data_IF_696383462614
#
_entry.id   IF_696383462614
#
_cell.length_a   1.000
_cell.length_b   1.000
_cell.length_c   1.000
_cell.angle_alpha   90.00
_cell.angle_beta   90.00
_cell.angle_gamma   90.00
#
_symmetry.space_group_name_H-M   'P 1'
#
loop_
_entity.id
_entity.type
_entity.pdbx_description
1 polymer ?
#
# COMPACT_ATOMS: atom_id res chain seq x y z
N UNK A 1 -2.36 -35.40 11.64
CA UNK A 1 -0.92 -34.64 11.41
C UNK A 1 -0.22 -33.60 10.91
N UNK A 2 -0.93 -32.31 11.08
CA UNK A 2 -0.77 -30.92 10.26
C UNK A 2 -0.68 -29.95 11.26
N UNK A 3 0.82 -30.20 10.99
CA UNK A 3 1.52 -28.20 11.90
C UNK A 3 0.97 -27.11 11.55
N UNK A 4 0.85 -25.92 12.36
CA UNK A 4 1.06 -25.14 12.42
C UNK A 4 0.46 -24.52 11.71
N UNK A 5 -0.54 -23.97 11.29
CA UNK A 5 -1.20 -22.17 10.71
C UNK A 5 -0.03 -21.18 11.42
N UNK A 6 0.96 -20.89 10.39
CA UNK A 6 1.91 -19.66 10.95
C UNK A 6 1.25 -18.76 10.91
N UNK A 7 1.42 -18.04 12.61
CA UNK A 7 0.55 -16.47 12.78
C UNK A 7 1.79 -15.26 12.56
N UNK A 8 1.94 -15.23 11.20
CA UNK A 8 2.75 -14.21 10.97
C UNK A 8 2.21 -12.98 10.13
N UNK A 9 2.34 -11.94 9.61
CA UNK A 9 2.01 -10.94 9.48
C UNK A 9 2.21 -11.32 7.61
N UNK A 10 1.37 -11.24 6.77
CA UNK A 10 1.36 -11.88 5.21
C UNK A 10 1.99 -11.47 4.67
N UNK A 11 2.50 -9.72 5.15
CA UNK A 11 3.47 -8.64 3.86
C UNK A 11 5.13 -9.60 4.78
N UNK A 12 5.54 -9.95 5.78
CA UNK A 12 6.53 -10.64 6.17
C UNK A 12 6.85 -12.46 5.35
N UNK A 13 5.94 -12.60 5.66
CA UNK A 13 5.99 -13.67 4.94
C UNK A 13 5.97 -14.12 3.50
N UNK A 14 4.72 -13.34 2.84
CA UNK A 14 5.29 -13.43 1.52
C UNK A 14 6.60 -12.34 1.01
N UNK A 15 7.06 -11.67 1.46
CA UNK A 15 8.24 -10.74 1.47
C UNK A 15 9.37 -12.01 1.65
N UNK A 16 9.52 -13.55 2.60
CA UNK A 16 10.61 -14.42 2.80
C UNK A 16 10.03 -14.61 1.38
N UNK A 17 9.08 -15.15 0.82
CA UNK A 17 8.64 -16.10 -0.42
C UNK A 17 8.63 -15.65 -1.94
N UNK A 18 8.97 -14.19 -1.85
CA UNK A 18 9.00 -13.74 -3.29
C UNK A 18 10.49 -13.17 -3.33
N UNK A 19 11.37 -13.22 -2.25
CA UNK A 19 12.71 -13.02 -2.23
C UNK A 19 13.73 -13.40 -3.10
N UNK A 20 13.63 -15.00 -4.07
CA UNK A 20 13.80 -15.11 -5.37
C UNK A 20 13.75 -14.28 -6.70
N UNK A 21 12.68 -13.55 -6.56
CA UNK A 21 12.02 -12.47 -7.30
C UNK A 21 12.82 -11.46 -7.31
N UNK A 22 13.44 -10.96 -6.21
CA UNK A 22 14.38 -9.35 -6.10
C UNK A 22 14.99 -8.95 -6.91
N UNK A 23 16.09 -9.59 -7.55
CA UNK A 23 17.10 -9.50 -8.95
C UNK A 23 16.00 -8.91 -9.44
N UNK A 24 15.24 -10.09 -9.96
CA UNK A 24 14.30 -9.60 -11.44
C UNK A 24 13.66 -8.07 -11.16
N UNK A 25 13.26 -8.11 -10.22
CA UNK A 25 12.59 -7.15 -9.60
C UNK A 25 12.88 -5.51 -9.80
N UNK A 26 14.33 -5.53 -9.14
CA UNK A 26 15.45 -4.23 -9.29
C UNK A 26 16.33 -4.20 -10.87
N UNK A 27 16.05 -5.35 -11.47
CA UNK A 27 16.76 -5.14 -12.99
C UNK A 27 15.57 -4.18 -13.84
N UNK A 28 14.20 -4.59 -13.95
CA UNK A 28 12.99 -4.29 -14.22
C UNK A 28 12.38 -3.41 -14.13
N UNK A 29 12.32 -3.19 -12.81
CA UNK A 29 11.32 -1.97 -12.68
C UNK A 29 10.00 -2.16 -12.96
N UNK A 30 9.29 -3.45 -13.61
CA UNK A 30 8.04 -3.41 -13.72
C UNK A 30 7.25 -4.79 -13.51
N UNK A 31 6.24 -4.37 -12.64
CA UNK A 31 5.93 -5.67 -12.27
C UNK A 31 4.22 -5.85 -12.89
N UNK A 32 3.77 -7.03 -12.20
CA UNK A 32 2.10 -7.16 -13.03
C UNK A 32 1.59 -7.98 -12.16
N UNK A 33 0.25 -8.50 -12.68
CA UNK A 33 -0.36 -9.67 -11.69
C UNK A 33 -0.94 -9.33 -10.44
N UNK A 34 -1.22 -7.97 -10.54
CA UNK A 34 -1.76 -7.97 -9.07
C UNK A 34 -2.80 -7.13 -9.36
N UNK A 35 -3.88 -7.47 -8.93
CA UNK A 35 -5.67 -7.37 -8.60
C UNK A 35 -5.55 -5.83 -8.38
N UNK A 36 -6.53 -4.90 -8.55
CA UNK A 36 -6.37 -3.85 -8.17
C UNK A 36 -7.00 -3.51 -6.46
N UNK A 37 -7.60 -4.54 -5.87
CA UNK A 37 -7.93 -4.26 -4.53
C UNK A 37 -6.68 -4.75 -3.76
N UNK A 38 -5.51 -4.77 -4.50
CA UNK A 38 -4.24 -5.43 -3.92
C UNK A 38 -3.08 -4.24 -4.28
N UNK A 39 -3.27 -3.25 -5.05
CA UNK A 39 -1.93 -2.59 -4.74
C UNK A 39 -1.34 -1.59 -4.08
N UNK A 40 -1.99 -1.13 -3.40
CA UNK A 40 -1.27 -0.63 -2.07
C UNK A 40 -0.83 -2.17 -1.47
N UNK A 41 -0.82 -2.87 -1.24
CA UNK A 41 -0.60 -4.67 -0.18
C UNK A 41 0.76 -4.81 -1.13
N UNK A 42 0.56 -4.61 -2.34
CA UNK A 42 1.95 -4.90 -3.47
C UNK A 42 3.13 -4.42 -3.14
N UNK A 43 2.42 -2.74 -3.06
CA UNK A 43 3.22 -1.87 -2.87
C UNK A 43 4.30 -1.84 -1.84
N UNK A 44 3.67 -1.91 -0.93
CA UNK A 44 4.04 -2.63 0.91
C UNK A 44 4.91 -3.36 0.28
N UNK A 45 4.41 -4.74 0.24
CA UNK A 45 5.15 -5.76 -0.30
C UNK A 45 6.46 -5.77 -0.54
N UNK A 46 6.38 -5.05 -1.60
CA UNK A 46 8.01 -4.67 -2.73
C UNK A 46 8.88 -3.67 -1.88
N UNK A 47 7.82 -2.68 -0.94
CA UNK A 47 8.71 -2.08 -0.17
C UNK A 47 9.79 -2.75 0.72
N UNK A 48 8.96 -4.01 1.64
CA UNK A 48 9.79 -4.93 2.81
C UNK A 48 10.80 -5.72 1.73
N UNK A 49 10.38 -6.37 0.87
CA UNK A 49 10.74 -7.25 0.01
C UNK A 49 12.44 -6.49 -0.50
N UNK A 50 12.63 -5.03 -1.19
CA UNK A 50 13.21 -4.54 -1.52
C UNK A 50 14.83 -3.84 -0.46
N UNK A 51 13.55 -3.13 0.47
CA UNK A 51 14.01 -2.62 1.89
C UNK A 51 14.77 -1.40 1.61
N UNK A 52 13.47 -0.54 1.04
CA UNK A 52 13.19 0.64 -0.43
C UNK A 52 11.78 1.47 -0.75
N UNK A 53 12.00 2.51 0.00
CA UNK A 53 10.82 3.28 -0.59
C UNK A 53 10.70 3.02 -1.79
N UNK A 54 9.35 2.31 -1.89
CA UNK A 54 8.58 2.15 -3.48
C UNK A 54 7.88 2.97 -3.57
N UNK A 55 8.17 4.03 -4.79
CA UNK A 55 6.87 4.52 -5.55
C UNK A 55 6.58 3.57 -6.64
N UNK A 56 5.20 3.09 -6.30
CA UNK A 56 4.11 2.39 -7.34
C UNK A 56 4.09 3.29 -8.59
N UNK A 57 3.77 3.50 -9.84
CA UNK A 57 3.47 3.94 -10.74
C UNK A 57 2.16 3.06 -11.45
N UNK A 58 0.79 3.23 -11.26
CA UNK A 58 -0.37 2.32 -11.77
C UNK A 58 -0.41 2.86 -12.96
N UNK A 59 -0.10 2.44 -14.41
CA UNK A 59 0.10 2.64 -15.71
C UNK A 59 -1.75 2.41 -16.19
N UNK A 60 -3.01 3.38 -15.90
CA UNK A 60 -3.76 2.88 -16.84
C UNK A 60 -3.50 2.99 -18.70
N UNK A 61 -3.76 1.97 -19.30
CA UNK A 61 -4.39 2.42 -20.88
C UNK A 61 -5.48 3.12 -21.00
N UNK A 62 -4.73 4.46 -21.54
CA UNK A 62 -6.47 5.35 -21.76
C UNK A 62 -6.87 6.27 -20.95
N UNK A 63 -6.38 7.46 -20.61
CA UNK A 63 -7.14 8.92 -21.18
C UNK A 63 -6.70 10.22 -20.73
N UNK A 64 -6.55 10.89 -21.88
CA UNK A 64 -6.06 12.52 -21.41
C UNK A 64 -6.86 13.77 -19.92
N UNK A 65 -5.89 13.33 -19.06
CA UNK A 65 -6.00 14.78 -18.58
C UNK A 65 -4.78 15.15 -17.67
N UNK A 66 -3.63 15.98 -18.17
CA UNK A 66 -2.98 16.29 -17.66
C UNK A 66 -3.56 17.63 -16.08
N UNK A 67 -3.51 16.57 -15.25
CA UNK A 67 -3.14 17.87 -14.28
C UNK A 67 -1.62 17.90 -13.56
N UNK A 68 -1.33 18.55 -13.96
CA UNK A 68 0.04 18.79 -13.44
C UNK A 68 1.03 18.87 -12.17
N UNK A 69 -0.06 18.22 -11.27
CA UNK A 69 0.27 18.49 -9.61
C UNK A 69 -0.05 17.02 -8.69
N UNK A 70 0.28 15.78 -9.45
CA UNK A 70 0.13 14.85 -8.71
C UNK A 70 0.78 14.89 -7.15
N UNK A 71 1.68 15.24 -7.29
CA UNK A 71 2.31 15.68 -5.72
C UNK A 71 3.03 17.00 -5.52
N UNK A 72 3.41 17.35 -4.21
CA UNK A 72 4.04 18.47 -3.68
C UNK A 72 5.02 18.18 -2.72
N UNK A 73 6.14 18.20 -3.07
CA UNK A 73 7.57 18.50 -2.08
C UNK A 73 7.48 19.19 -0.95
N UNK A 74 7.76 19.01 0.30
CA UNK A 74 8.01 19.69 1.81
C UNK A 74 9.34 19.72 1.68
N UNK A 75 10.16 20.78 1.59
CA UNK A 75 11.36 20.81 2.43
C UNK A 75 11.51 21.76 3.63
N UNK A 76 12.20 21.55 4.25
CA UNK A 76 12.82 22.41 5.33
C UNK A 76 13.40 23.60 4.86
N UNK A 77 13.16 24.54 5.41
CA UNK A 77 13.07 26.32 5.06
C UNK A 77 12.65 26.68 4.24
N UNK A 78 11.02 25.76 3.76
CA UNK A 78 10.45 26.53 2.77
C UNK A 78 9.46 27.06 3.22
N UNK A 79 8.33 27.58 2.66
CA UNK A 79 7.28 28.63 3.15
C UNK A 79 6.25 27.16 2.62
N UNK A 80 5.32 27.30 3.75
CA UNK A 80 4.54 25.96 3.78
C UNK A 80 2.79 27.07 3.56
N UNK A 81 2.44 26.39 2.37
CA UNK A 81 1.22 27.05 1.25
C UNK A 81 -0.35 25.60 1.78
N UNK A 82 -1.00 26.37 2.61
CA UNK A 82 -2.24 25.14 3.04
C UNK A 82 -3.32 24.90 1.51
N UNK A 83 -3.01 26.29 0.99
CA UNK A 83 -3.64 26.33 -0.64
C UNK A 83 -3.56 25.02 -1.35
N UNK A 84 -2.43 25.45 -1.44
CA UNK A 84 -1.50 24.05 -2.30
C UNK A 84 -1.89 22.52 -1.89
N UNK A 85 -1.90 22.49 -0.71
CA UNK A 85 -2.51 20.87 -0.39
C UNK A 85 -3.80 21.13 -0.62
N UNK A 86 -4.78 22.07 -0.79
CA UNK A 86 -6.39 21.29 -1.08
C UNK A 86 -6.74 21.80 -2.24
N UNK A 87 -5.36 21.78 -3.17
CA UNK A 87 -5.37 22.06 -4.67
C UNK A 87 -5.07 20.33 -4.90
N UNK A 88 -4.19 19.75 -4.19
CA UNK A 88 -4.11 18.41 -4.39
C UNK A 88 -5.16 17.30 -3.79
N UNK A 89 -6.35 18.11 -3.07
CA UNK A 89 -7.27 17.32 -2.92
C UNK A 89 -7.76 17.13 -0.98
N UNK A 90 -6.69 17.35 -0.35
CA UNK A 90 -6.48 17.86 1.34
C UNK A 90 -8.09 18.34 1.78
N UNK A 91 -8.35 18.02 2.72
CA UNK A 91 -9.30 18.53 3.75
C UNK A 91 -8.88 19.09 4.88
N UNK A 92 -9.45 20.65 4.90
CA UNK A 92 -9.27 21.08 6.64
C UNK A 92 -9.94 20.45 7.50
N UNK A 93 -9.66 20.29 8.39
CA UNK A 93 -9.97 19.94 9.51
C UNK A 93 -9.67 20.24 10.79
N UNK A 94 -10.11 20.48 12.41
CA UNK A 94 -10.08 20.42 13.89
C UNK A 94 -8.91 19.59 13.98
N UNK A 95 -9.23 18.16 13.63
CA UNK A 95 -8.19 17.16 13.74
C UNK A 95 -8.17 16.16 13.03
N UNK A 96 -7.03 15.53 12.23
CA UNK A 96 -6.68 14.35 11.93
C UNK A 96 -6.96 12.74 12.13
N UNK A 97 -8.52 12.78 11.33
CA UNK A 97 -8.66 11.40 11.60
C UNK A 97 -8.58 10.35 10.22
N UNK A 98 -8.56 11.05 9.24
CA UNK A 98 -8.53 10.10 8.35
C UNK A 98 -7.13 10.81 7.23
N UNK A 99 -7.54 9.86 6.14
CA UNK A 99 -6.03 10.06 4.86
C UNK A 99 -7.42 11.41 4.30
N UNK A 100 -5.79 12.16 4.05
CA UNK A 100 -6.50 13.23 3.16
C UNK A 100 -6.79 14.77 3.98
N UNK A 101 -7.19 14.22 5.16
CA UNK A 101 -6.96 15.07 6.21
C UNK A 101 -5.56 16.28 6.44
N UNK A 102 -5.89 17.59 6.43
CA UNK A 102 -4.95 18.48 7.23
C UNK A 102 -5.31 18.88 8.19
N UNK A 103 -4.83 19.65 9.13
CA UNK A 103 -4.95 20.43 10.84
C UNK A 103 -3.92 21.11 10.66
N UNK A 104 -4.14 22.90 10.87
CA UNK A 104 -3.68 23.50 11.06
C UNK A 104 -3.84 24.26 12.30
N UNK A 105 -2.75 24.38 13.30
CA UNK A 105 -2.86 24.97 14.39
C UNK A 105 -1.76 25.81 15.16
N UNK A 106 -2.00 27.31 15.01
CA UNK A 106 -0.84 27.71 15.05
C UNK A 106 0.55 27.54 14.26
N UNK A 107 1.26 26.99 14.97
CA UNK A 107 3.19 27.04 14.45
C UNK A 107 2.70 25.46 14.09
N UNK A 108 1.96 24.57 14.25
CA UNK A 108 2.11 23.00 13.81
C UNK A 108 1.02 22.55 13.05
N UNK A 109 0.97 21.93 11.91
CA UNK A 109 0.47 21.75 10.68
C UNK A 109 0.71 20.04 11.03
N UNK A 110 -0.32 19.29 11.03
CA UNK A 110 -0.66 17.79 10.81
C UNK A 110 -1.64 17.72 9.58
N UNK A 111 -0.45 16.16 9.30
CA UNK A 111 -1.21 16.22 7.63
C UNK A 111 -1.40 14.60 7.66
N UNK A 112 -2.47 14.05 7.06
CA UNK A 112 -2.32 12.32 6.51
C UNK A 112 -2.28 12.37 5.33
N UNK A 113 -1.16 11.79 4.85
CA UNK A 113 -0.70 12.01 3.17
C UNK A 113 -1.70 10.78 3.10
N UNK A 114 -2.08 11.40 1.70
CA UNK A 114 -2.68 9.88 0.80
C UNK A 114 -1.37 9.26 0.07
N UNK A 115 -2.09 8.01 0.18
CA UNK A 115 -1.32 6.19 0.44
C UNK A 115 -0.19 5.99 1.06
N UNK A 116 0.35 6.77 2.24
CA UNK A 116 0.65 6.90 3.16
C UNK A 116 0.38 6.24 4.99
N UNK A 117 1.19 5.27 5.59
CA UNK A 117 0.77 4.84 7.04
C UNK A 117 1.16 5.67 7.74
N UNK A 118 1.93 6.95 8.06
CA UNK A 118 1.96 7.87 8.77
C UNK A 118 1.70 9.43 8.73
N UNK A 119 1.87 9.79 9.85
CA UNK A 119 0.89 11.18 9.80
C UNK A 119 2.52 12.14 9.78
N UNK A 120 2.43 13.11 8.76
CA UNK A 120 3.35 14.29 8.64
C UNK A 120 3.04 15.64 9.39
N UNK A 121 3.69 15.72 10.19
CA UNK A 121 3.97 17.12 11.19
C UNK A 121 4.50 18.23 10.79
N UNK A 122 4.28 19.72 10.63
CA UNK A 122 5.24 20.32 10.27
C UNK A 122 5.23 21.22 11.66
N UNK A 123 6.50 21.97 11.97
CA UNK A 123 6.56 22.85 12.40
C UNK A 123 6.78 24.03 12.08
N UNK A 124 6.43 25.03 12.12
CA UNK A 124 6.94 26.23 11.61
C UNK A 124 7.27 27.34 12.20
N UNK A 125 7.81 28.38 11.50
CA UNK A 125 7.82 30.02 12.33
C UNK A 125 7.70 30.87 11.30
N UNK A 126 6.71 31.36 11.59
CA UNK A 126 5.82 32.16 10.75
C UNK A 126 5.02 31.14 10.10
N UNK A 127 5.59 31.25 8.53
CA UNK A 127 5.18 30.28 7.42
C UNK A 127 6.25 29.36 7.01
N UNK A 128 7.30 29.89 7.28
CA UNK A 128 8.73 28.58 7.24
C UNK A 128 8.66 27.17 7.63
N UNK A 129 9.20 26.17 7.22
CA UNK A 129 8.83 25.07 7.92
C UNK A 129 10.26 24.52 8.51
N UNK A 130 10.27 24.83 9.60
CA UNK A 130 10.97 24.30 10.48
C UNK A 130 11.37 23.26 10.85
N UNK A 131 10.84 22.42 10.66
CA UNK A 131 10.59 20.72 11.23
C UNK A 131 10.11 20.07 9.98
N UNK A 132 10.41 18.73 9.66
CA UNK A 132 9.29 17.68 9.13
C UNK A 132 9.41 16.24 10.06
N UNK A 133 8.51 15.95 11.11
CA UNK A 133 8.41 14.96 11.31
C UNK A 133 7.69 13.95 11.26
N UNK A 134 7.81 12.85 11.29
CA UNK A 134 6.42 12.12 10.92
C UNK A 134 6.43 11.06 12.01
N UNK A 135 4.83 10.95 12.36
CA UNK A 135 4.26 10.69 13.60
C UNK A 135 3.37 9.55 13.14
N UNK A 136 3.59 8.56 14.02
CA UNK A 136 2.76 7.33 14.01
C UNK A 136 1.36 7.48 14.34
N UNK A 137 -0.02 7.03 13.50
CA UNK A 137 -1.21 7.35 13.51
C UNK A 137 -1.67 6.97 14.61
N UNK A 138 -1.73 5.92 15.26
CA UNK A 138 -2.52 4.97 16.82
C UNK A 138 -1.74 6.45 17.73
N UNK A 139 0.14 6.22 17.59
CA UNK A 139 0.77 6.37 18.81
C UNK A 139 0.66 8.32 19.18
N UNK A 140 0.57 8.68 17.87
CA UNK A 140 1.09 10.48 17.72
C UNK A 140 2.04 10.91 18.08
N UNK A 141 3.18 9.75 18.52
CA UNK A 141 4.41 10.37 18.95
C UNK A 141 5.15 10.48 17.67
N UNK A 142 6.33 11.41 17.66
CA UNK A 142 7.23 11.41 16.35
C UNK A 142 8.02 10.13 16.49
N UNK A 143 8.47 9.56 15.35
CA UNK A 143 9.05 8.10 14.60
C UNK A 143 10.14 8.92 14.89
N UNK A 144 10.22 10.02 13.66
CA UNK A 144 11.83 10.14 12.89
C UNK A 144 11.37 11.47 12.29
N UNK A 145 12.25 12.44 12.29
CA UNK A 145 12.72 13.59 11.67
C UNK A 145 13.38 13.52 10.52
N UNK A 146 12.65 13.95 8.98
CA UNK A 146 13.34 14.12 7.73
C UNK A 146 13.10 16.01 7.37
N UNK A 147 14.39 15.76 6.44
CA UNK A 147 14.64 17.09 5.99
C UNK A 147 13.80 17.36 4.23
N UNK A 148 13.06 16.22 4.22
CA UNK A 148 12.09 16.76 2.65
C UNK A 148 10.54 15.09 2.73
N UNK A 149 9.44 15.87 2.20
CA UNK A 149 8.41 14.86 1.79
C UNK A 149 7.84 14.98 0.79
N UNK A 150 7.49 13.96 0.29
CA UNK A 150 6.52 14.23 -1.25
C UNK A 150 4.91 13.99 -0.81
N UNK A 151 4.39 14.83 -1.13
CA UNK A 151 2.70 14.30 -1.03
C UNK A 151 1.90 14.22 -1.94
N UNK A 152 1.01 13.41 -2.30
CA UNK A 152 0.41 12.92 -3.17
C UNK A 152 -1.18 13.45 -3.23
N UNK A 153 -1.54 13.69 -4.46
CA UNK A 153 -2.80 14.06 -4.85
C UNK A 153 -3.85 12.74 -4.19
N UNK A 154 -4.91 13.57 -3.82
CA UNK A 154 -6.53 12.59 -4.14
C UNK A 154 -5.99 11.87 -5.29
N UNK A 155 -6.45 11.93 -6.15
CA UNK A 155 -6.42 11.04 -7.68
C UNK A 155 -4.88 10.54 -8.44
N UNK A 156 -3.80 10.52 -7.27
CA UNK A 156 -2.39 9.69 -8.03
C UNK A 156 -2.59 8.82 -8.03
N UNK A 157 -2.21 8.66 -9.01
CA UNK A 157 -1.83 6.66 -10.11
C UNK A 157 -0.47 6.39 -9.06
N UNK A 158 -0.36 7.16 -8.33
CA UNK A 158 1.26 7.02 -7.37
C UNK A 158 0.91 6.28 -5.85
N UNK A 159 1.38 4.95 -5.73
CA UNK A 159 1.25 4.55 -4.48
C UNK A 159 2.67 4.86 -3.52
N UNK A 160 2.74 4.44 -2.39
CA UNK A 160 4.46 4.60 -1.40
C UNK A 160 4.13 3.33 -0.57
N UNK A 161 5.14 2.49 -0.63
CA UNK A 161 5.48 1.81 0.37
C UNK A 161 6.38 1.43 0.97
N UNK A 162 6.54 1.18 2.14
CA UNK A 162 7.88 0.81 3.16
C UNK A 162 8.55 2.48 3.13
N UNK A 163 7.84 3.30 3.27
CA UNK A 163 7.82 4.94 3.28
C UNK A 163 8.84 4.87 4.56
N UNK A 164 9.08 4.45 5.44
CA UNK A 164 10.28 4.49 6.45
C UNK A 164 11.51 4.16 5.96
N UNK A 165 12.09 3.32 5.25
CA UNK A 165 13.59 3.22 4.25
C UNK A 165 14.23 4.23 4.16
N UNK A 166 15.64 3.99 3.90
CA UNK A 166 16.68 5.06 3.69
C UNK A 166 16.47 5.62 1.71
N UNK A 167 16.05 4.45 1.43
CA UNK A 167 16.25 4.46 0.02
C UNK A 167 15.35 4.18 -0.71
N UNK A 168 14.93 5.06 -2.11
CA UNK A 168 13.57 4.81 -2.92
C UNK A 168 14.07 4.24 -4.18
N UNK A 169 12.82 3.61 -4.45
CA UNK A 169 13.11 3.14 -6.11
C UNK A 169 11.53 3.29 -6.70
N UNK A 170 12.05 3.52 -7.95
CA UNK A 170 10.31 3.56 -8.82
C UNK A 170 10.19 2.46 -9.35
N UNK A 171 9.29 1.64 -9.47
CA UNK A 171 8.66 0.72 -10.15
C UNK A 171 7.29 0.91 -10.69
N UNK A 172 7.03 0.27 -11.96
CA UNK A 172 5.87 0.89 -12.35
C UNK A 172 4.75 -0.85 -12.36
N UNK A 173 3.69 -0.51 -12.33
CA UNK A 173 2.91 -1.60 -12.14
C UNK A 173 2.31 -1.64 -13.84
N UNK A 174 2.50 -2.39 -14.47
CA UNK A 174 2.14 -3.18 -15.87
C UNK A 174 0.98 -3.60 -16.06
N UNK A 175 0.07 -3.84 -17.15
CA UNK A 175 -0.99 -4.55 -17.42
C UNK A 175 -0.17 -6.10 -17.23
N UNK A 176 -1.39 -6.93 -16.85
CA UNK A 176 -1.01 -8.53 -17.60
C UNK A 176 -0.98 -8.79 -18.13
N UNK A 177 -1.56 -8.16 -19.72
CA UNK A 177 -2.02 -8.42 -21.27
C UNK A 177 -0.60 -8.21 -21.77
N UNK A 178 -0.51 -9.02 -22.89
CA UNK A 178 0.67 -8.45 -23.98
C UNK A 178 1.41 -9.66 -23.55
N UNK A 179 2.52 -9.74 -24.80
CA UNK A 179 4.01 -10.57 -24.48
C UNK A 179 4.97 -9.38 -24.43
N UNK A 180 4.79 -8.47 -23.71
CA UNK A 180 5.87 -7.79 -22.82
C UNK A 180 6.66 -8.36 -22.24
N UNK A 181 7.93 -8.44 -22.66
CA UNK A 181 8.76 -9.05 -21.49
C UNK A 181 9.65 -8.38 -21.11
N UNK A 182 10.25 -8.82 -19.72
CA UNK A 182 11.43 -7.59 -18.80
C UNK A 182 10.21 -7.14 -17.79
N UNK A 183 9.26 -7.67 -17.27
CA UNK A 183 8.69 -7.46 -16.17
C UNK A 183 8.46 -8.97 -14.91
N UNK A 184 7.97 -8.51 -14.10
CA UNK A 184 7.99 -9.69 -12.85
C UNK A 184 6.00 -9.90 -12.67
N UNK A 185 5.83 -10.96 -12.79
CA UNK A 185 4.82 -11.33 -12.19
C UNK A 185 4.42 -11.68 -10.83
N UNK A 186 3.59 -10.95 -10.48
CA UNK A 186 3.54 -11.57 -8.93
C UNK A 186 2.59 -12.43 -8.96
N UNK A 187 1.53 -12.40 -9.16
CA UNK A 187 0.23 -13.29 -9.28
C UNK A 187 -0.73 -12.92 -7.69
N UNK A 188 -0.79 -11.84 -7.28
CA UNK A 188 -1.73 -11.64 -6.32
C UNK A 188 -3.03 -11.10 -6.93
N UNK A 189 -4.08 -11.87 -6.40
CA UNK A 189 -5.30 -11.95 -7.47
C UNK A 189 -6.48 -12.30 -6.57
N UNK A 190 -7.28 -11.50 -6.84
CA UNK A 190 -8.75 -12.19 -6.08
C UNK A 190 -9.04 -13.11 -6.55
N UNK A 191 -9.91 -13.87 -6.02
CA UNK A 191 -10.94 -14.91 -5.98
C UNK A 191 -11.98 -14.46 -6.75
N UNK A 192 -12.40 -14.54 -7.83
CA UNK A 192 -13.22 -13.49 -8.42
C UNK A 192 -14.62 -14.29 -8.34
N UNK A 193 -15.63 -13.10 -7.68
CA UNK A 193 -16.87 -13.17 -7.49
C UNK A 193 -17.23 -14.08 -6.14
N UNK A 194 -16.22 -13.72 -5.33
CA UNK A 194 -15.78 -14.49 -4.08
C UNK A 194 -17.08 -13.58 -3.17
N UNK A 195 -17.69 -12.49 -3.44
CA UNK A 195 -18.30 -11.78 -2.78
C UNK A 195 -19.89 -11.93 -3.52
N UNK A 196 -19.99 -12.36 -4.87
CA UNK A 196 -21.13 -12.78 -5.46
C UNK A 196 -21.71 -14.05 -5.45
N UNK A 197 -20.84 -15.30 -5.04
CA UNK A 197 -20.90 -16.78 -4.52
C UNK A 197 -21.67 -16.92 -3.28
N UNK A 198 -22.84 -16.81 -3.12
CA UNK A 198 -23.76 -16.47 -1.98
C UNK A 198 -23.79 -18.52 -1.64
N UNK A 199 -23.09 -19.60 -2.09
CA UNK A 199 -23.09 -20.80 -1.80
C UNK A 199 -21.62 -21.33 -1.88
N UNK A 200 -21.60 -22.26 -0.60
CA UNK A 200 -20.16 -22.46 -0.14
C UNK A 200 -19.58 -23.54 -1.03
N UNK A 201 -20.54 -23.83 -2.13
CA UNK A 201 -20.04 -24.87 -2.50
C UNK A 201 -19.23 -24.79 -3.96
N UNK A 202 -19.28 -23.29 -4.33
CA UNK A 202 -18.71 -22.48 -5.58
C UNK A 202 -17.41 -22.44 -5.12
N UNK A 203 -17.77 -21.94 -3.64
CA UNK A 203 -16.07 -21.06 -3.23
C UNK A 203 -15.28 -22.54 -3.20
N UNK A 204 -15.75 -23.51 -2.62
CA UNK A 204 -15.11 -24.46 -2.74
C UNK A 204 -14.41 -24.67 -3.86
N UNK A 205 -14.94 -24.72 -5.18
CA UNK A 205 -14.53 -25.72 -5.92
C UNK A 205 -13.59 -24.64 -7.08
N UNK A 206 -13.88 -23.39 -6.53
CA UNK A 206 -12.87 -22.36 -7.70
C UNK A 206 -11.90 -21.56 -6.57
N UNK A 207 -11.24 -22.38 -5.40
CA UNK A 207 -10.40 -22.03 -4.62
C UNK A 207 -9.87 -23.66 -4.51
N UNK A 208 -10.40 -24.87 -5.08
CA UNK A 208 -9.61 -25.64 -5.23
C UNK A 208 -9.25 -25.61 -6.80
N UNK A 209 -9.91 -25.10 -8.03
CA UNK A 209 -9.56 -24.86 -9.06
C UNK A 209 -8.06 -24.38 -9.08
N UNK A 210 -7.93 -23.19 -8.44
CA UNK A 210 -6.62 -22.43 -8.16
C UNK A 210 -5.40 -22.74 -7.43
N UNK A 211 -5.89 -23.74 -6.50
CA UNK A 211 -4.86 -24.88 -5.92
C UNK A 211 -3.94 -25.65 -6.59
N UNK A 212 -5.01 -26.60 -7.51
CA UNK A 212 -4.67 -27.15 -8.74
C UNK A 212 -3.75 -26.66 -9.84
N UNK A 213 -3.93 -25.17 -9.56
CA UNK A 213 -2.70 -24.43 -10.63
C UNK A 213 -1.31 -23.85 -9.68
N UNK A 214 -1.53 -24.28 -8.54
CA UNK A 214 -0.01 -23.92 -7.79
C UNK A 214 -0.71 -22.68 -6.72
N UNK A 215 -1.25 -21.90 -7.06
CA UNK A 215 -1.63 -21.03 -5.84
C UNK A 215 -1.96 -21.72 -4.72
N UNK A 216 -1.52 -20.55 -3.74
CA UNK A 216 -1.50 -20.52 -2.15
C UNK A 216 -3.49 -19.71 -1.65
N UNK A 217 -3.98 -20.62 -1.31
CA UNK A 217 -5.19 -19.72 -0.92
C UNK A 217 -5.00 -19.45 0.77
N UNK A 218 -4.89 -17.29 0.72
CA UNK A 218 -5.03 -17.18 2.07
C UNK A 218 -6.17 -16.40 2.35
N UNK A 219 -6.28 -16.78 4.02
CA UNK A 219 -7.78 -15.95 4.15
C UNK A 219 -7.59 -14.82 5.57
N UNK A 220 -7.32 -13.61 5.10
CA UNK A 220 -7.22 -12.00 5.77
C UNK A 220 -8.30 -12.28 7.02
N UNK A 221 -8.09 -12.08 8.48
CA UNK A 221 -8.65 -12.10 8.89
C UNK A 221 -8.04 -11.13 10.60
N UNK A 222 -9.38 -10.35 11.19
CA UNK A 222 -8.23 -9.17 12.62
C UNK A 222 -8.74 -10.22 13.73
N UNK A 223 -9.83 -11.20 13.17
CA UNK A 223 -10.47 -12.09 14.21
C UNK A 223 -9.99 -13.55 14.09
N UNK A 224 -9.20 -14.33 14.47
CA UNK A 224 -8.88 -15.53 14.26
C UNK A 224 -9.86 -16.78 14.89
N UNK A 225 -10.39 -16.35 16.14
CA UNK A 225 -11.93 -16.71 16.69
C UNK A 225 -12.91 -16.93 15.92
N UNK A 226 -13.48 -15.82 15.13
CA UNK A 226 -14.57 -15.85 14.31
C UNK A 226 -14.28 -16.99 12.91
N UNK A 227 -12.70 -16.97 12.44
CA UNK A 227 -12.42 -17.96 11.77
C UNK A 227 -12.41 -19.32 11.78
N UNK A 228 -12.29 -19.43 13.06
CA UNK A 228 -12.59 -20.81 13.51
C UNK A 228 -13.73 -21.53 14.05
N UNK A 229 -14.91 -20.48 14.44
CA UNK A 229 -16.40 -20.53 14.96
C UNK A 229 -16.98 -20.57 13.00
N UNK A 230 -16.47 -19.38 12.66
CA UNK A 230 -17.66 -19.30 11.78
C UNK A 230 -17.08 -19.84 10.52
N UNK A 231 -15.72 -20.01 10.34
CA UNK A 231 -15.58 -20.29 8.64
C UNK A 231 -15.99 -22.15 8.50
N UNK A 232 -16.91 -23.00 7.91
CA UNK A 232 -17.15 -24.08 7.87
C UNK A 232 -15.52 -24.81 7.36
N UNK A 233 -15.83 -26.41 8.29
CA UNK A 233 -14.50 -26.78 8.59
C UNK A 233 -13.61 -27.45 6.65
N UNK A 234 -14.57 -27.78 5.61
CA UNK A 234 -14.43 -28.04 4.64
C UNK A 234 -13.56 -26.65 3.76
N UNK A 235 -14.24 -25.82 4.06
CA UNK A 235 -13.71 -24.16 3.92
C UNK A 235 -12.28 -24.20 4.17
N UNK A 236 -11.82 -24.75 5.19
CA UNK A 236 -10.65 -24.51 5.67
C UNK A 236 -9.73 -25.36 5.73
N UNK A 237 -10.08 -26.57 5.09
CA UNK A 237 -9.21 -27.54 4.56
C UNK A 237 -8.81 -27.00 3.07
N UNK A 238 -9.33 -26.32 2.52
CA UNK A 238 -8.73 -25.24 1.32
C UNK A 238 -7.55 -24.25 1.28
N UNK A 239 -7.45 -23.54 2.80
CA UNK A 239 -7.07 -22.59 3.29
C UNK A 239 -5.43 -22.86 3.50
N UNK A 240 -4.54 -22.31 2.79
CA UNK A 240 -3.39 -22.95 3.17
C UNK A 240 -2.89 -21.85 4.56
N UNK A 241 -2.80 -20.51 4.19
CA UNK A 241 -2.92 -19.41 5.67
C UNK A 241 -3.72 -18.60 5.83
N UNK A 242 -3.71 -18.43 7.46
CA UNK A 242 -4.81 -17.46 8.24
C UNK A 242 -3.81 -16.22 8.61
#
# INVERSE_FOLDING_TARGET
MKENIIRNNPLEVLSEKYNPLKEDILVYRKVSGVDYDYYEFACELLGILLDRVVWLSISKEEEDSAKESNAIKLHKGEEFNLESLLELGYERVERVWNEGDVSVLGDVVIIWPFSMNNLVRLSLFGKEVEEISIVGVESRKKIKEVSERTLLSKDSELLVGNEESSKSININLVSNLGEETGRVDLGIRNVPGIESYSTKSTLLEISKNYRNRGYEVWYLTNTLEKYDLEVAKEVREIIDKV
#
